data_IF_428015684299
#
_entry.id   IF_428015684299
#
_cell.length_a   1.000
_cell.length_b   1.000
_cell.length_c   1.000
_cell.angle_alpha   90.00
_cell.angle_beta   90.00
_cell.angle_gamma   90.00
#
_symmetry.space_group_name_H-M   'P 1'
#
loop_
_entity.id
_entity.type
_entity.pdbx_description
1 polymer ?
#
# COMPACT_ATOMS: atom_id res chain seq x y z
N UNK A 1 5.83 -11.86 -1.35
CA UNK A 1 4.97 -11.85 -0.01
C UNK A 1 5.34 -13.81 0.77
N UNK A 2 6.07 -14.42 -0.18
CA UNK A 2 6.78 -15.63 0.26
C UNK A 2 7.37 -15.46 1.93
N UNK A 3 8.25 -13.80 1.88
CA UNK A 3 9.32 -13.80 3.00
C UNK A 3 8.62 -12.70 3.97
N UNK A 4 7.58 -12.78 4.26
CA UNK A 4 6.96 -12.20 5.36
C UNK A 4 5.85 -13.06 5.87
N UNK A 5 5.55 -14.45 5.65
CA UNK A 5 4.60 -15.25 5.63
C UNK A 5 3.00 -14.98 6.30
N UNK A 6 2.73 -14.09 5.52
CA UNK A 6 1.37 -12.83 6.11
C UNK A 6 0.53 -13.81 4.51
N UNK A 7 -0.54 -14.06 5.12
CA UNK A 7 -1.61 -14.89 4.49
C UNK A 7 -2.71 -13.55 3.83
N UNK A 8 -2.60 -12.88 3.61
CA UNK A 8 -3.61 -12.17 3.12
C UNK A 8 -4.00 -11.98 1.44
N UNK A 9 -5.39 -12.33 1.24
CA UNK A 9 -6.35 -12.54 0.54
C UNK A 9 -5.77 -10.96 -0.47
N UNK A 10 -5.68 -11.12 -1.73
CA UNK A 10 -5.56 -9.69 -2.34
C UNK A 10 -6.45 -9.78 -3.91
N UNK A 11 -7.61 -8.72 -3.57
CA UNK A 11 -8.64 -9.09 -4.10
C UNK A 11 -8.76 -7.98 -5.15
N UNK A 12 -8.97 -8.06 -6.68
CA UNK A 12 -8.93 -7.56 -7.48
C UNK A 12 -10.27 -7.14 -7.79
N UNK A 13 -10.59 -5.84 -7.38
CA UNK A 13 -11.66 -4.53 -7.63
C UNK A 13 -12.04 -3.72 -8.92
N UNK A 14 -13.32 -3.90 -9.20
CA UNK A 14 -13.33 -2.82 -10.03
C UNK A 14 -12.75 -1.38 -9.46
N UNK A 15 -12.22 -0.41 -9.62
CA UNK A 15 -11.92 0.71 -8.95
C UNK A 15 -13.20 2.00 -8.69
N UNK A 16 -14.19 1.60 -9.61
CA UNK A 16 -15.42 1.92 -9.30
C UNK A 16 -16.10 1.74 -8.05
N UNK A 17 -16.17 0.39 -8.19
CA UNK A 17 -16.82 -0.49 -6.76
C UNK A 17 -15.82 0.24 -5.66
N UNK A 18 -14.83 -0.19 -6.04
CA UNK A 18 -13.82 0.65 -4.55
C UNK A 18 -14.62 1.48 -3.93
N UNK A 19 -14.54 2.81 -4.89
CA UNK A 19 -14.47 4.04 -4.64
C UNK A 19 -15.92 4.40 -3.78
N UNK A 20 -17.01 3.58 -4.58
CA UNK A 20 -18.33 3.55 -4.13
C UNK A 20 -18.46 3.03 -2.23
N UNK A 21 -17.62 2.01 -2.38
CA UNK A 21 -17.54 1.54 -1.40
C UNK A 21 -16.34 2.26 0.23
N UNK A 22 -15.27 2.46 -0.70
CA UNK A 22 -15.20 3.89 0.28
C UNK A 22 -15.56 5.10 0.49
N UNK A 23 -16.82 5.18 -0.10
CA UNK A 23 -18.03 6.59 -0.13
C UNK A 23 -18.70 6.14 0.86
N UNK A 24 -19.35 4.88 1.04
CA UNK A 24 -20.22 4.05 1.74
C UNK A 24 -19.37 4.44 3.14
N UNK A 25 -18.14 4.16 3.38
CA UNK A 25 -17.55 4.16 4.86
C UNK A 25 -17.18 5.21 5.04
N UNK A 26 -16.66 6.25 4.36
CA UNK A 26 -16.53 7.63 4.96
C UNK A 26 -17.60 8.87 5.36
N UNK A 27 -19.16 8.08 5.10
CA UNK A 27 -20.35 8.18 5.91
C UNK A 27 -20.47 7.84 7.09
N UNK A 28 -19.54 6.58 7.27
CA UNK A 28 -20.13 6.02 8.26
C UNK A 28 -19.14 6.19 9.67
N UNK A 29 -17.85 6.81 8.75
CA UNK A 29 -16.82 7.08 9.79
C UNK A 29 -16.96 8.93 10.42
N UNK A 30 -17.89 9.71 9.36
CA UNK A 30 -17.58 11.13 8.86
C UNK A 30 -16.78 11.51 8.81
N UNK A 31 -15.75 10.92 7.47
CA UNK A 31 -14.51 11.61 7.32
C UNK A 31 -14.50 11.05 5.83
N UNK A 32 -13.63 11.64 5.45
CA UNK A 32 -12.84 11.25 3.90
C UNK A 32 -11.97 10.11 3.65
N UNK A 33 -12.60 8.27 3.38
CA UNK A 33 -11.35 7.55 3.82
C UNK A 33 -10.50 7.67 2.60
N UNK A 34 -11.50 7.99 1.35
CA UNK A 34 -10.21 7.69 -0.35
C UNK A 34 -11.35 8.61 -1.01
N UNK A 35 -10.10 9.32 -1.86
CA UNK A 35 -11.06 10.03 -2.97
C UNK A 35 -10.22 9.45 -4.56
N UNK A 36 -11.33 10.31 -5.35
CA UNK A 36 -10.87 9.87 -6.57
C UNK A 36 -8.93 9.99 -7.32
N UNK A 37 -8.40 10.95 -7.14
CA UNK A 37 -7.43 11.24 -7.39
C UNK A 37 -6.32 9.75 -6.79
N UNK A 38 -7.11 9.89 -5.19
CA UNK A 38 -5.88 8.34 -4.90
C UNK A 38 -6.30 7.20 -5.39
N UNK A 39 -7.49 6.82 -5.89
CA UNK A 39 -7.69 5.56 -6.68
C UNK A 39 -7.20 5.74 -8.15
N UNK A 40 -7.37 7.23 -8.81
CA UNK A 40 -6.29 6.99 -10.03
C UNK A 40 -4.85 6.80 -10.02
N UNK A 41 -4.18 7.48 -9.06
CA UNK A 41 -2.75 7.07 -8.95
C UNK A 41 -2.44 5.74 -7.99
N UNK A 42 -3.58 5.16 -7.07
CA UNK A 42 -3.08 3.62 -7.09
C UNK A 42 -3.30 2.78 -7.96
N UNK A 43 -3.95 3.10 -9.07
CA UNK A 43 -3.99 1.82 -10.26
C UNK A 43 -2.98 2.42 -11.21
N UNK A 44 -2.19 3.89 -11.73
CA UNK A 44 -1.57 4.14 -12.25
C UNK A 44 -0.03 3.59 -12.29
N UNK A 45 -0.18 2.24 -11.63
CA UNK A 45 1.10 1.65 -11.72
C UNK A 45 2.52 2.02 -11.86
N UNK A 46 2.65 3.58 -10.52
CA UNK A 46 3.53 4.12 -10.27
C UNK A 46 4.78 3.56 -9.34
N UNK A 47 4.53 2.35 -8.95
CA UNK A 47 5.40 1.93 -7.78
C UNK A 47 6.73 0.86 -8.47
N UNK A 48 6.55 1.10 -10.03
CA UNK A 48 8.10 0.56 -10.88
C UNK A 48 8.62 1.59 -11.63
N UNK A 49 10.00 1.48 -11.37
CA UNK A 49 11.05 1.86 -12.12
C UNK A 49 11.87 0.95 -13.47
N UNK A 50 12.14 1.22 -14.51
CA UNK A 50 12.66 0.35 -15.53
C UNK A 50 13.91 0.27 -15.12
N UNK A 51 14.97 1.31 -14.38
CA UNK A 51 15.89 1.63 -14.02
C UNK A 51 16.45 0.06 -13.21
N UNK A 52 17.75 0.16 -13.21
CA UNK A 52 18.59 -0.85 -13.03
C UNK A 52 18.65 -0.45 -10.84
N UNK A 53 18.80 -1.54 -10.28
CA UNK A 53 18.60 -1.47 -8.38
C UNK A 53 19.91 -0.26 -8.37
N UNK A 54 19.84 0.53 -7.55
CA UNK A 54 20.52 1.03 -7.60
C UNK A 54 21.42 0.87 -5.90
N UNK A 55 21.16 -0.33 -5.53
CA UNK A 55 21.88 -0.72 -4.03
C UNK A 55 22.13 -2.05 -4.43
N UNK A 56 23.41 -2.66 -3.78
CA UNK A 56 23.67 -4.35 -4.09
C UNK A 56 22.77 -5.20 -3.16
N UNK A 57 21.79 -4.94 -2.24
CA UNK A 57 20.86 -5.25 -1.40
C UNK A 57 20.01 -5.77 -2.30
N UNK A 58 19.29 -6.75 -2.53
CA UNK A 58 17.66 -7.03 -3.10
C UNK A 58 16.57 -6.38 -1.71
N UNK A 59 16.27 -6.00 -2.06
CA UNK A 59 15.13 -5.50 -1.41
C UNK A 59 14.16 -6.88 -0.56
N UNK A 60 14.05 -7.87 -1.55
CA UNK A 60 13.25 -9.09 -0.67
C UNK A 60 14.21 -9.96 -0.04
N UNK A 61 15.41 -9.63 0.10
CA UNK A 61 16.33 -10.64 0.91
C UNK A 61 16.15 -10.32 2.25
N UNK A 62 16.59 -8.60 2.13
CA UNK A 62 16.51 -7.48 3.36
C UNK A 62 15.07 -7.66 4.08
N UNK A 63 14.12 -7.90 3.35
CA UNK A 63 12.98 -8.24 4.32
C UNK A 63 12.92 -9.49 4.77
N UNK A 64 13.01 -10.58 4.08
CA UNK A 64 13.35 -11.48 4.93
C UNK A 64 14.37 -11.50 6.04
N UNK A 65 15.63 -10.99 5.98
CA UNK A 65 16.05 -11.16 7.25
C UNK A 65 15.15 -10.17 8.39
N UNK A 66 14.65 -9.02 7.96
CA UNK A 66 14.43 -8.11 9.09
C UNK A 66 13.01 -8.39 9.40
N UNK A 67 11.98 -9.28 8.58
CA UNK A 67 10.93 -9.81 8.81
C UNK A 67 10.05 -9.53 10.32
N UNK A 68 10.96 -10.10 11.34
CA UNK A 68 9.95 -9.91 12.89
C UNK A 68 10.12 -8.20 13.35
N UNK A 69 10.92 -7.07 12.09
CA UNK A 69 10.79 -6.29 13.15
C UNK A 69 9.96 -5.28 12.01
N UNK A 70 10.22 -5.69 10.98
CA UNK A 70 9.72 -4.44 9.40
C UNK A 70 8.39 -4.53 9.93
N UNK A 71 7.71 -3.44 9.79
CA UNK A 71 6.33 -2.89 9.75
C UNK A 71 5.24 -3.01 11.27
N UNK A 72 6.48 -2.92 12.20
CA UNK A 72 5.93 -2.89 13.78
C UNK A 72 4.93 -2.05 14.07
N UNK A 73 5.90 -0.88 13.48
CA UNK A 73 5.63 0.61 13.56
C UNK A 73 4.89 1.64 12.45
N UNK A 74 3.94 2.26 12.82
CA UNK A 74 3.31 3.06 11.62
C UNK A 74 4.01 4.12 11.59
N UNK A 75 4.74 4.21 10.32
CA UNK A 75 5.35 6.07 10.16
C UNK A 75 4.08 6.87 9.81
N UNK A 76 3.91 8.15 10.47
CA UNK A 76 2.78 8.44 9.48
C UNK A 76 3.39 9.81 8.90
N UNK A 77 3.63 10.10 7.54
CA UNK A 77 4.32 11.09 6.84
C UNK A 77 3.27 12.91 7.02
N UNK A 78 2.00 12.47 7.33
CA UNK A 78 1.18 13.78 7.94
C UNK A 78 1.77 14.10 9.05
N UNK A 79 2.51 13.58 9.96
CA UNK A 79 2.80 14.17 11.30
C UNK A 79 3.95 14.56 11.25
N UNK A 80 4.51 14.65 10.11
CA UNK A 80 6.18 15.35 9.87
C UNK A 80 6.05 16.93 9.27
N UNK A 81 4.88 17.07 9.10
CA UNK A 81 4.59 18.95 8.94
C UNK A 81 4.06 19.40 10.22
#
# INVERSE_FOLDING_TARGET
>A
MENLDIQKPILSINPKLAFFTGKILSWFVNDVVITKEEIDGLTSNLLYVKEAGHGDTLFSEWVAKNKNTLGNNYTSELKKR
#
